data_IF_512452527373
#
_entry.id   IF_512452527373
#
_cell.length_a   1.000
_cell.length_b   1.000
_cell.length_c   1.000
_cell.angle_alpha   90.00
_cell.angle_beta   90.00
_cell.angle_gamma   90.00
#
_symmetry.space_group_name_H-M   'P 1'
#
loop_
_entity.id
_entity.type
_entity.pdbx_description
1 polymer ?
#
# COMPACT_ATOMS: atom_id res chain seq x y z
N UNK A 1 -18.38 4.12 22.99
CA UNK A 1 -18.63 3.79 21.58
C UNK A 1 -18.11 3.09 21.20
N UNK A 2 -18.13 1.98 19.71
CA UNK A 2 -17.71 1.18 19.46
C UNK A 2 -16.71 2.07 17.99
N UNK A 3 -17.12 3.24 17.91
CA UNK A 3 -16.14 4.05 16.75
C UNK A 3 -14.61 4.31 17.49
N UNK A 4 -15.28 4.88 18.80
CA UNK A 4 -13.58 5.61 19.19
C UNK A 4 -12.26 4.26 19.07
N UNK A 5 -12.94 2.82 19.43
CA UNK A 5 -11.71 1.96 19.29
C UNK A 5 -11.21 1.65 17.99
N UNK A 6 -11.80 2.03 16.74
CA UNK A 6 -11.86 2.03 15.14
C UNK A 6 -10.19 3.17 15.03
N UNK A 7 -10.65 4.18 15.77
CA UNK A 7 -9.50 4.94 15.57
C UNK A 7 -8.05 5.01 16.44
N UNK A 8 -7.80 3.87 16.88
CA UNK A 8 -6.97 4.30 18.07
C UNK A 8 -5.55 3.33 17.68
N UNK A 9 -5.23 2.74 16.34
CA UNK A 9 -4.73 2.44 15.24
C UNK A 9 -4.44 3.86 14.30
N UNK A 10 -3.49 4.07 14.32
CA UNK A 10 -3.77 5.35 13.06
C UNK A 10 -2.05 5.84 12.99
N UNK A 11 -1.81 6.17 11.35
CA UNK A 11 -0.61 6.85 11.48
C UNK A 11 -1.04 7.51 9.99
N UNK A 12 0.65 7.89 9.44
CA UNK A 12 0.82 8.76 8.62
C UNK A 12 1.84 7.72 7.24
N UNK A 13 1.51 8.29 6.19
CA UNK A 13 1.87 7.60 4.36
C UNK A 13 3.27 7.50 5.01
N UNK A 14 3.70 8.73 5.45
CA UNK A 14 5.32 8.66 5.75
C UNK A 14 5.75 7.76 6.98
N UNK A 15 5.14 7.65 7.91
CA UNK A 15 5.43 6.52 8.64
C UNK A 15 5.29 5.55 8.14
N UNK A 16 4.11 4.98 7.48
CA UNK A 16 4.29 3.39 7.23
C UNK A 16 5.29 3.29 6.07
N UNK A 17 6.07 4.29 5.39
CA UNK A 17 6.96 3.77 4.04
C UNK A 17 8.10 3.57 5.22
N UNK A 18 8.47 4.57 6.26
CA UNK A 18 9.45 4.15 7.07
C UNK A 18 9.29 2.73 8.19
N UNK A 19 8.53 2.79 8.56
CA UNK A 19 8.10 1.50 9.05
C UNK A 19 8.54 0.30 8.52
N UNK A 20 7.71 0.16 7.21
CA UNK A 20 8.01 -1.30 5.94
C UNK A 20 9.56 -0.88 5.23
N UNK A 21 10.74 0.12 5.61
CA UNK A 21 11.73 0.28 4.84
C UNK A 21 12.56 -0.52 6.38
N UNK A 22 12.38 0.00 7.73
CA UNK A 22 13.03 -0.99 8.77
C UNK A 22 12.68 -1.94 8.85
N UNK A 23 11.68 -2.51 8.72
CA UNK A 23 11.16 -4.52 9.06
C UNK A 23 11.71 -4.87 7.59
N UNK A 24 12.20 -4.50 6.67
CA UNK A 24 13.00 -4.54 5.76
C UNK A 24 14.67 -4.77 5.56
N UNK A 25 14.75 -4.09 5.71
CA UNK A 25 16.42 -3.65 6.59
C UNK A 25 17.48 -3.82 7.79
N UNK A 26 16.16 -3.56 8.88
CA UNK A 26 16.79 -4.53 10.03
C UNK A 26 15.60 -5.26 10.65
N UNK A 27 16.49 -6.75 10.14
CA UNK A 27 15.94 -7.90 10.69
C UNK A 27 14.90 -8.17 11.79
N UNK A 28 13.82 -7.22 12.84
CA UNK A 28 14.21 -6.94 14.07
C UNK A 28 13.79 -8.49 15.18
N UNK A 29 13.51 -9.29 14.09
CA UNK A 29 13.09 -10.88 14.84
C UNK A 29 13.78 -11.88 13.72
N UNK A 30 14.73 -11.78 12.91
CA UNK A 30 15.42 -12.61 12.15
C UNK A 30 14.99 -12.44 10.46
N UNK A 31 15.82 -12.80 10.30
CA UNK A 31 16.02 -12.92 8.48
C UNK A 31 14.65 -13.64 7.84
N UNK A 32 13.90 -14.80 8.42
CA UNK A 32 12.71 -15.94 8.45
C UNK A 32 12.07 -15.13 9.01
N UNK A 33 11.62 -14.12 9.76
CA UNK A 33 10.54 -13.61 9.67
C UNK A 33 9.91 -12.03 8.73
N UNK A 34 11.17 -11.45 7.93
CA UNK A 34 11.49 -10.98 7.15
C UNK A 34 11.16 -11.81 5.80
N UNK A 35 11.31 -12.80 5.48
CA UNK A 35 10.88 -13.24 3.88
C UNK A 35 9.62 -14.11 4.34
N UNK A 36 9.25 -14.83 5.68
CA UNK A 36 7.80 -14.55 5.36
C UNK A 36 7.37 -13.50 5.83
N UNK A 37 7.48 -12.26 5.73
CA UNK A 37 6.54 -11.24 5.68
C UNK A 37 6.09 -10.75 4.22
N UNK A 38 7.84 -10.54 3.67
CA UNK A 38 7.68 -10.56 2.25
C UNK A 38 6.88 -11.47 1.36
N UNK A 39 6.71 -12.71 1.97
CA UNK A 39 6.01 -13.45 0.97
C UNK A 39 4.16 -13.46 1.43
N UNK A 40 3.83 -13.28 2.50
CA UNK A 40 2.56 -13.24 2.82
C UNK A 40 1.91 -11.77 2.43
N UNK A 41 2.58 -10.65 1.87
CA UNK A 41 2.48 -9.59 1.13
C UNK A 41 2.19 -9.81 0.06
N UNK A 42 3.56 -10.22 -0.80
CA UNK A 42 3.07 -11.01 -2.35
C UNK A 42 1.72 -11.69 -2.47
N UNK A 43 1.52 -12.01 -1.43
CA UNK A 43 -0.02 -13.23 -1.71
C UNK A 43 -0.91 -12.84 -1.69
N UNK A 44 -0.79 -11.27 -1.16
CA UNK A 44 -2.18 -10.49 -0.57
C UNK A 44 -2.91 -10.81 -2.27
N UNK A 45 -4.23 -11.02 -1.42
CA UNK A 45 -5.17 -11.63 -2.78
C UNK A 45 -6.20 -10.14 -2.70
N UNK A 46 -6.29 -9.57 -1.49
CA UNK A 46 -7.61 -8.16 -1.48
C UNK A 46 -6.52 -7.26 -2.68
N UNK A 47 -7.20 -5.95 -2.84
CA UNK A 47 -6.94 -5.01 -3.14
C UNK A 47 -5.94 -5.00 -4.68
N UNK A 48 -6.64 -5.83 -5.42
CA UNK A 48 -5.67 -6.40 -6.72
C UNK A 48 -6.00 -5.25 -7.90
N UNK A 49 -6.76 -4.04 -7.93
CA UNK A 49 -7.39 -2.80 -8.18
C UNK A 49 -6.42 -1.72 -7.68
N UNK A 50 -5.95 -1.66 -6.63
CA UNK A 50 -5.39 -0.27 -5.77
C UNK A 50 -3.57 -0.16 -6.33
N UNK A 51 -2.46 -0.19 -5.43
CA UNK A 51 -1.14 -0.11 -5.83
C UNK A 51 -0.27 -0.99 -7.17
N UNK A 52 -1.38 -2.04 -7.41
CA UNK A 52 -0.84 -3.63 -8.03
C UNK A 52 -2.02 -3.28 -9.29
N UNK A 53 -2.35 -2.33 -9.63
CA UNK A 53 -3.79 -2.03 -10.22
C UNK A 53 -3.44 -1.44 -11.68
N UNK A 54 -2.48 -0.74 -11.78
CA UNK A 54 -1.89 -0.85 -13.11
C UNK A 54 -0.68 -0.66 -13.38
N UNK A 55 0.08 -1.24 -12.99
CA UNK A 55 1.35 -1.94 -12.67
C UNK A 55 1.37 -2.97 -13.84
N UNK A 56 2.21 -3.48 -14.74
CA UNK A 56 3.07 -4.22 -15.29
C UNK A 56 2.36 -5.67 -14.34
N UNK A 57 1.95 -7.00 -15.08
CA UNK A 57 1.76 -7.46 -14.36
C UNK A 57 2.60 -9.11 -14.28
N UNK A 58 3.97 -8.55 -14.13
CA UNK A 58 5.05 -9.19 -13.96
C UNK A 58 6.09 -8.59 -13.17
N UNK A 59 5.74 -7.23 -12.54
CA UNK A 59 6.05 -6.28 -11.65
C UNK A 59 6.01 -7.02 -10.07
N UNK A 60 7.01 -7.49 -9.00
CA UNK A 60 6.70 -7.75 -7.91
C UNK A 60 6.19 -6.65 -7.37
N UNK A 61 5.04 -6.81 -6.65
CA UNK A 61 4.28 -6.72 -5.40
C UNK A 61 3.63 -6.75 -4.63
N UNK A 62 4.38 -6.45 -3.18
CA UNK A 62 4.02 -7.00 -1.61
C UNK A 62 3.02 -5.56 -0.98
N UNK A 63 1.84 -6.14 -0.57
CA UNK A 63 1.34 -4.75 -0.22
C UNK A 63 -0.13 -5.70 0.98
N UNK A 64 -0.72 -4.69 1.63
CA UNK A 64 -1.31 -4.60 2.75
C UNK A 64 -2.46 -3.44 2.04
N UNK A 65 -3.61 -4.01 1.78
CA UNK A 65 -4.97 -3.12 2.09
C UNK A 65 -5.65 -2.80 3.31
N UNK A 66 -6.17 -0.97 3.32
CA UNK A 66 -7.03 -0.93 4.60
C UNK A 66 -8.22 -0.24 3.90
N UNK A 67 -9.68 -0.99 4.54
CA UNK A 67 -10.46 0.16 4.05
C UNK A 67 -11.88 -0.03 5.23
N UNK A 68 -12.48 1.26 5.20
CA UNK A 68 -13.35 1.51 6.78
C UNK A 68 -14.68 1.63 5.81
N UNK A 69 -15.53 1.07 6.61
CA UNK A 69 -17.06 1.32 6.21
C UNK A 69 -17.31 3.29 5.88
N UNK A 70 -18.44 3.12 5.35
CA UNK A 70 -19.14 4.56 4.61
C UNK A 70 -19.82 5.02 6.48
N UNK A 71 -19.59 6.54 5.99
CA UNK A 71 -20.37 7.24 7.67
C UNK A 71 -21.85 6.90 6.68
N UNK A 72 -23.07 7.72 7.47
CA UNK A 72 -24.42 7.79 6.97
C UNK A 72 -24.32 8.76 5.84
N UNK A 73 -23.72 9.50 5.64
CA UNK A 73 -23.59 10.65 4.73
C UNK A 73 -23.37 9.69 3.86
N UNK A 74 -22.50 8.83 3.70
CA UNK A 74 -21.64 8.03 2.61
C UNK A 74 -20.57 8.27 2.08
N UNK A 75 -19.84 9.08 2.83
CA UNK A 75 -17.92 9.23 3.23
C UNK A 75 -17.49 8.08 3.85
N UNK A 76 -16.71 7.67 2.80
CA UNK A 76 -15.34 6.66 2.70
C UNK A 76 -14.56 6.98 3.45
N UNK A 77 -14.20 6.89 5.03
CA UNK A 77 -13.63 7.45 6.61
C UNK A 77 -11.86 7.02 5.77
N UNK A 78 -11.67 5.97 5.65
CA UNK A 78 -10.31 5.79 4.58
C UNK A 78 -10.43 4.35 3.94
N UNK A 79 -9.51 4.75 2.86
CA UNK A 79 -9.51 3.70 2.10
C UNK A 79 -7.81 3.27 1.45
N UNK A 80 -7.01 2.59 2.00
CA UNK A 80 -5.93 2.69 1.81
C UNK A 80 -4.91 1.54 1.90
N UNK A 81 -3.66 1.47 1.37
CA UNK A 81 -2.72 0.62 0.59
C UNK A 81 -1.39 0.84 0.86
N UNK A 82 -0.90 0.08 1.29
CA UNK A 82 0.92 0.39 1.44
C UNK A 82 1.61 -1.02 0.96
N UNK A 83 2.81 -0.88 0.89
CA UNK A 83 3.51 -2.34 0.41
C UNK A 83 5.16 -1.48 -0.23
N UNK A 84 6.03 -2.57 -1.01
CA UNK A 84 6.72 -2.46 -1.67
C UNK A 84 6.62 -3.19 -3.19
N UNK A 85 7.39 -2.41 -4.07
CA UNK A 85 7.50 -2.58 -5.33
C UNK A 85 8.93 -3.17 -5.98
N UNK A 86 8.95 -4.13 -6.38
CA UNK A 86 10.50 -4.82 -7.25
C UNK A 86 10.39 -3.83 -8.67
N UNK A 87 11.49 -3.32 -9.05
CA UNK A 87 11.57 -2.63 -10.33
C UNK A 87 12.14 -4.09 -11.37
N UNK A 88 12.24 -4.14 -12.09
CA UNK A 88 12.89 -4.84 -13.27
C UNK A 88 14.62 -4.96 -13.29
N UNK A 89 15.14 -3.63 -12.91
CA UNK A 89 16.45 -3.99 -12.29
C UNK A 89 16.70 -4.21 -10.97
N UNK A 90 15.93 -4.81 -10.22
CA UNK A 90 15.81 -5.69 -8.72
C UNK A 90 15.79 -4.43 -7.49
N UNK A 91 15.86 -3.22 -7.98
CA UNK A 91 16.24 -2.51 -6.91
C UNK A 91 14.08 -2.05 -6.59
N UNK A 92 14.25 -2.17 -4.90
CA UNK A 92 12.76 -2.27 -4.42
C UNK A 92 13.12 -0.63 -3.40
N UNK A 93 11.37 -0.19 -3.89
CA UNK A 93 10.80 0.88 -3.25
C UNK A 93 9.48 0.87 -2.33
N UNK A 94 9.11 1.50 -1.43
CA UNK A 94 8.22 1.62 -0.98
C UNK A 94 7.35 2.74 -0.81
N UNK A 95 6.29 2.62 -1.01
CA UNK A 95 5.16 3.28 -1.25
C UNK A 95 3.39 3.32 -0.15
N UNK A 96 3.14 4.04 0.05
CA UNK A 96 1.72 3.98 1.20
C UNK A 96 0.74 5.10 0.10
N UNK A 97 -0.04 5.30 0.02
CA UNK A 97 -1.25 5.78 -0.27
C UNK A 97 -2.55 5.80 0.28
N UNK A 98 -2.84 6.84 0.91
CA UNK A 98 -3.91 6.90 1.96
C UNK A 98 -5.02 7.74 1.13
N UNK A 99 -6.65 7.23 0.83
CA UNK A 99 -7.73 8.21 0.92
C UNK A 99 -8.43 8.14 2.05
N UNK A 100 -8.88 9.47 2.31
CA UNK A 100 -9.29 9.70 3.47
C UNK A 100 -10.64 10.64 2.96
N UNK A 101 -11.83 10.47 3.73
CA UNK A 101 -13.06 11.35 4.18
C UNK A 101 -13.38 11.88 2.53
N UNK A 102 -13.18 10.81 1.75
CA UNK A 102 -13.59 10.48 0.12
C UNK A 102 -15.57 9.93 -0.08
N UNK A 103 -15.68 11.31 -1.06
CA UNK A 103 -17.11 10.66 -1.23
C UNK A 103 -17.25 9.93 -2.52
N UNK A 104 -16.30 9.76 -3.23
CA UNK A 104 -16.11 8.78 -4.38
C UNK A 104 -16.52 7.35 -4.10
N UNK A 105 -16.20 6.36 -5.28
CA UNK A 105 -17.03 5.05 -5.25
C UNK A 105 -15.67 4.26 -4.64
N UNK A 106 -15.54 3.15 -3.98
CA UNK A 106 -14.50 2.46 -4.04
C UNK A 106 -13.70 2.00 -5.52
N UNK A 107 -14.41 1.25 -6.45
CA UNK A 107 -13.45 1.67 -7.49
C UNK A 107 -13.20 3.07 -7.81
N UNK A 108 -13.22 4.10 -7.36
CA UNK A 108 -12.57 5.41 -8.04
C UNK A 108 -11.47 5.27 -6.94
N UNK A 109 -11.78 5.50 -5.44
CA UNK A 109 -10.83 5.31 -4.86
C UNK A 109 -9.51 4.55 -5.35
N UNK A 110 -9.50 3.28 -5.52
CA UNK A 110 -8.91 2.55 -5.73
C UNK A 110 -8.21 2.28 -7.00
N UNK A 111 -8.66 3.33 -8.51
CA UNK A 111 -8.16 3.87 -9.38
C UNK A 111 -6.92 5.28 -9.03
N UNK A 112 -7.61 5.98 -8.07
CA UNK A 112 -7.37 6.69 -7.75
C UNK A 112 -5.51 6.45 -7.08
N UNK A 113 -5.46 5.34 -6.55
CA UNK A 113 -4.26 5.09 -5.56
C UNK A 113 -3.30 3.97 -6.66
N UNK A 114 -4.16 2.98 -7.63
CA UNK A 114 -3.43 2.55 -8.69
C UNK A 114 -2.65 3.73 -9.82
N UNK A 115 -3.31 5.02 -9.95
CA UNK A 115 -2.68 6.03 -10.39
C UNK A 115 -1.34 6.80 -10.35
N UNK A 116 -1.63 6.49 -8.78
CA UNK A 116 -0.49 7.22 -8.10
C UNK A 116 0.73 6.08 -8.13
N UNK A 117 0.29 5.21 -7.64
CA UNK A 117 1.05 3.42 -8.00
C UNK A 117 1.82 3.74 -9.36
N UNK A 118 0.97 3.89 -10.43
CA UNK A 118 1.87 3.63 -11.64
C UNK A 118 2.85 5.04 -12.20
N UNK A 119 2.30 6.51 -11.66
CA UNK A 119 3.39 7.79 -11.70
C UNK A 119 4.30 7.03 -11.08
N UNK A 120 4.48 7.13 -9.47
CA UNK A 120 5.96 6.94 -9.04
C UNK A 120 6.99 5.69 -9.87
N UNK A 121 5.76 4.67 -10.09
CA UNK A 121 6.37 3.39 -10.88
C UNK A 121 7.52 3.90 -12.04
N UNK A 122 6.98 4.33 -12.96
CA UNK A 122 6.62 5.20 -14.66
C UNK A 122 8.01 5.76 -14.07
N UNK A 123 7.95 6.91 -13.17
CA UNK A 123 9.38 7.97 -12.74
C UNK A 123 10.92 7.20 -12.43
N UNK A 124 10.28 6.25 -11.25
CA UNK A 124 11.58 5.70 -10.63
C UNK A 124 11.98 4.36 -12.05
N UNK A 125 11.16 3.99 -12.67
CA UNK A 125 12.04 3.26 -13.40
C UNK A 125 12.53 3.44 -14.75
N UNK A 126 11.83 5.20 -15.23
CA UNK A 126 12.79 6.07 -16.11
C UNK A 126 14.12 6.37 -15.75
N UNK A 127 14.39 6.67 -14.34
CA UNK A 127 15.60 6.87 -13.88
C UNK A 127 16.77 6.19 -13.97
N UNK A 128 16.75 5.30 -14.21
CA UNK A 128 17.11 3.34 -14.66
C UNK A 128 17.97 3.52 -16.02
N UNK A 129 17.27 4.45 -16.65
CA UNK A 129 17.94 3.96 -18.29
C UNK A 129 18.69 5.32 -19.09
#
# INVERSE_FOLDING_TARGET
CIRDSAYLNWSTPEEVVRLLNIADKQPLFGTQYKDFLQAIMQETSTGKDKLKGQLPADVIVGHKTGSSDRTPEGIKIADNDAGFVILPNGQKYYIAVFVMESQETDADNAAIIASISQIVYDTLNSDIQ
#
